data_IF_520763810828
#
_entry.id   IF_520763810828
#
_cell.length_a   1.000
_cell.length_b   1.000
_cell.length_c   1.000
_cell.angle_alpha   90.00
_cell.angle_beta   90.00
_cell.angle_gamma   90.00
#
_symmetry.space_group_name_H-M   'P 1'
#
loop_
_entity.id
_entity.type
_entity.pdbx_description
1 polymer ?
#
# COMPACT_ATOMS: atom_id res chain seq x y z
N UNK A 1 2.24 -23.05 -3.08
CA UNK A 1 1.62 -22.57 -4.48
C UNK A 1 0.52 -21.25 -3.65
N UNK A 2 -0.54 -21.37 -3.45
CA UNK A 2 -1.37 -20.45 -3.01
C UNK A 2 -1.02 -19.42 -2.01
N UNK A 3 -0.22 -19.73 -1.20
CA UNK A 3 0.12 -18.28 -0.08
C UNK A 3 1.03 -17.60 -1.23
N UNK A 4 1.74 -18.04 -2.24
CA UNK A 4 2.35 -17.13 -2.67
C UNK A 4 1.94 -15.88 -3.83
N UNK A 5 1.09 -17.10 -4.27
CA UNK A 5 0.11 -16.45 -5.34
C UNK A 5 -0.73 -14.79 -4.35
N UNK A 6 -1.32 -15.56 -3.51
CA UNK A 6 -2.37 -14.74 -2.48
C UNK A 6 -1.77 -13.34 -1.82
N UNK A 7 -0.40 -13.07 -1.80
CA UNK A 7 0.84 -12.74 -0.95
C UNK A 7 1.14 -11.38 -2.10
N UNK A 8 1.12 -12.02 -3.73
CA UNK A 8 1.31 -11.06 -4.69
C UNK A 8 -0.08 -10.47 -5.12
N UNK A 9 -1.15 -11.34 -4.97
CA UNK A 9 -2.50 -10.00 -5.14
C UNK A 9 -2.65 -9.04 -3.73
N UNK A 10 -2.34 -9.38 -2.95
CA UNK A 10 -2.59 -7.94 -1.70
C UNK A 10 -1.20 -7.51 -2.28
N UNK A 11 -0.12 -7.55 -2.10
CA UNK A 11 0.47 -6.83 -2.83
C UNK A 11 0.16 -5.77 -3.75
N UNK A 12 -0.59 -6.31 -5.24
CA UNK A 12 -0.86 -5.14 -6.17
C UNK A 12 -2.24 -4.89 -5.89
N UNK A 13 -3.28 -5.25 -4.93
CA UNK A 13 -4.20 -4.65 -4.10
C UNK A 13 -3.64 -2.96 -3.48
N UNK A 14 -2.53 -3.11 -2.42
CA UNK A 14 -1.92 -2.09 -2.08
C UNK A 14 -1.01 -0.93 -2.60
N UNK A 15 -0.28 -1.66 -4.03
CA UNK A 15 -0.43 -0.32 -4.52
C UNK A 15 -1.11 0.12 -5.34
N UNK A 16 -2.28 -0.32 -5.54
CA UNK A 16 -3.96 1.15 -6.07
C UNK A 16 -3.65 1.60 -4.87
N UNK A 17 -4.03 1.03 -3.66
CA UNK A 17 -4.54 2.37 -2.55
C UNK A 17 -3.21 3.15 -2.43
N UNK A 18 -1.95 2.79 -2.67
CA UNK A 18 -0.90 4.04 -2.83
C UNK A 18 -1.07 4.72 -3.69
N UNK A 19 -1.61 4.40 -4.82
CA UNK A 19 -1.82 5.55 -6.05
C UNK A 19 -3.05 6.45 -5.73
N UNK A 20 -4.31 5.74 -5.27
CA UNK A 20 -4.91 6.61 -4.30
C UNK A 20 -4.85 7.84 -3.64
N UNK A 21 -4.23 7.02 -2.87
CA UNK A 21 -3.80 8.20 -1.47
C UNK A 21 -2.72 9.28 -2.34
N UNK A 22 -2.18 8.83 -3.26
CA UNK A 22 -1.14 9.91 -3.85
C UNK A 22 -2.20 11.32 -4.91
N UNK A 23 -3.33 10.42 -5.45
CA UNK A 23 -4.30 11.30 -6.39
C UNK A 23 -4.93 11.94 -4.52
N UNK A 24 -5.31 11.13 -3.92
CA UNK A 24 -5.98 12.22 -2.39
C UNK A 24 -4.81 13.37 -1.92
N UNK A 25 -3.84 12.96 -2.02
CA UNK A 25 -2.79 13.67 -1.36
C UNK A 25 -2.61 14.83 -2.22
N UNK A 26 -2.11 14.89 -3.69
CA UNK A 26 -2.32 15.89 -4.38
C UNK A 26 -3.32 16.71 -4.16
N UNK A 27 -4.81 16.10 -4.69
CA UNK A 27 -6.25 16.77 -4.41
C UNK A 27 -5.74 17.60 -3.33
N UNK A 28 -5.40 17.32 -1.95
CA UNK A 28 -5.18 18.16 -0.59
C UNK A 28 -4.56 19.23 -0.54
N UNK A 29 -3.38 19.36 -1.62
CA UNK A 29 -2.47 20.04 -1.57
C UNK A 29 -2.91 20.94 -2.53
N UNK A 30 -3.69 20.85 -4.00
CA UNK A 30 -3.79 21.86 -4.55
C UNK A 30 -5.02 22.95 -3.88
N UNK A 31 -6.06 21.87 -2.97
CA UNK A 31 -7.38 23.08 -2.51
C UNK A 31 -7.12 23.26 -1.40
N UNK A 32 -6.13 23.32 -0.61
CA UNK A 32 -5.54 23.46 0.81
C UNK A 32 -6.34 23.11 1.72
N UNK A 33 -6.74 21.55 1.55
CA UNK A 33 -7.79 20.64 2.47
C UNK A 33 -6.83 19.78 3.15
N UNK A 34 -6.31 20.38 4.52
CA UNK A 34 -5.35 19.96 5.09
C UNK A 34 -5.64 18.19 5.59
N UNK A 35 -6.92 18.07 5.70
CA UNK A 35 -7.85 16.74 5.99
C UNK A 35 -7.46 15.86 4.91
N UNK A 36 -7.69 16.26 3.56
CA UNK A 36 -7.61 15.13 2.05
C UNK A 36 -5.79 14.84 2.31
N UNK A 37 -5.44 16.08 2.37
CA UNK A 37 -4.28 15.64 2.85
C UNK A 37 -3.34 14.69 3.68
N UNK A 38 -3.88 14.89 4.51
CA UNK A 38 -3.61 13.25 5.74
C UNK A 38 -4.32 12.51 5.50
N UNK A 39 -5.22 11.98 5.05
CA UNK A 39 -6.02 11.07 4.61
C UNK A 39 -4.96 10.13 3.07
N UNK A 40 -4.59 11.05 2.45
CA UNK A 40 -4.01 10.69 1.25
C UNK A 40 -2.39 9.84 1.69
N UNK A 41 -2.08 10.66 2.82
CA UNK A 41 -0.70 10.32 3.24
C UNK A 41 -0.95 9.34 3.74
N UNK A 42 -1.69 8.98 4.89
CA UNK A 42 -2.37 7.52 5.28
C UNK A 42 -2.52 6.88 4.69
N UNK A 43 -3.22 6.63 3.74
CA UNK A 43 -3.74 5.33 2.68
C UNK A 43 -2.09 5.46 2.57
N UNK A 44 -0.96 6.08 1.73
CA UNK A 44 0.39 6.30 1.00
C UNK A 44 1.13 4.81 2.01
N UNK A 45 0.95 5.93 3.05
CA UNK A 45 1.76 4.51 4.58
C UNK A 45 1.10 3.38 4.25
N UNK A 46 -0.24 3.28 5.02
CA UNK A 46 -0.68 2.25 4.50
C UNK A 46 -0.36 0.75 3.83
N UNK A 47 -0.50 1.46 2.75
CA UNK A 47 -0.03 0.91 1.05
C UNK A 47 1.26 0.02 0.93
N UNK A 48 2.15 1.29 0.89
CA UNK A 48 3.46 0.99 1.02
C UNK A 48 3.69 0.14 2.47
N UNK A 49 3.74 0.40 3.62
CA UNK A 49 4.24 -0.87 4.52
C UNK A 49 3.16 -2.11 4.11
N UNK A 50 2.28 -2.16 3.75
CA UNK A 50 1.14 -3.85 3.24
C UNK A 50 1.90 -4.18 2.27
N UNK A 51 2.57 -3.23 1.34
CA UNK A 51 3.04 -3.58 -0.05
C UNK A 51 4.69 -4.68 0.54
N UNK A 52 5.14 -3.93 1.30
CA UNK A 52 6.55 -4.24 1.93
C UNK A 52 6.43 -5.86 2.62
N UNK A 53 5.24 -5.53 3.33
CA UNK A 53 5.25 -7.34 4.36
C UNK A 53 4.63 -7.90 3.37
N UNK A 54 3.81 -8.03 2.27
CA UNK A 54 3.24 -8.97 1.50
C UNK A 54 4.53 -9.43 0.41
N UNK A 55 5.64 -8.34 0.61
CA UNK A 55 6.35 -9.01 -0.72
C UNK A 55 7.48 -9.34 -0.22
N UNK A 56 7.91 -9.10 1.39
CA UNK A 56 9.16 -9.36 2.23
C UNK A 56 9.08 -10.95 2.64
N UNK A 57 10.39 -11.49 2.31
CA UNK A 57 10.33 -13.04 2.16
C UNK A 57 10.77 -13.52 3.22
N UNK A 58 9.94 -14.31 4.20
CA UNK A 58 9.78 -14.80 5.56
C UNK A 58 10.61 -16.02 6.08
N UNK A 59 11.35 -15.90 6.89
CA UNK A 59 12.11 -17.16 6.99
C UNK A 59 11.46 -18.95 7.33
N UNK A 60 9.56 -18.40 7.22
CA UNK A 60 8.74 -19.46 7.33
C UNK A 60 8.54 -20.11 5.68
N UNK A 61 9.28 -19.51 4.44
CA UNK A 61 8.53 -19.54 3.06
C UNK A 61 9.82 -20.92 2.63
N UNK A 62 11.02 -20.29 3.42
CA UNK A 62 11.99 -21.55 3.07
C UNK A 62 11.96 -22.48 3.50
N UNK A 63 11.19 -23.24 4.41
CA UNK A 63 11.07 -24.50 4.96
C UNK A 63 9.95 -25.46 3.15
N UNK A 64 10.87 -25.73 1.88
CA UNK A 64 10.56 -26.32 0.96
C UNK A 64 11.21 -27.83 0.90
#
# INVERSE_FOLDING_TARGET
MVRTELRVVLAAIATFVVLAGIAVAIHGLLFDQNAALRYGAAAIAIGVTTCAVALNVWPKDEKK
#
